data_IF_217907866777
#
_entry.id   IF_217907866777
#
_cell.length_a   1.000
_cell.length_b   1.000
_cell.length_c   1.000
_cell.angle_alpha   90.00
_cell.angle_beta   90.00
_cell.angle_gamma   90.00
#
_symmetry.space_group_name_H-M   'P 1'
#
loop_
_entity.id
_entity.type
_entity.pdbx_description
1 polymer ?
#
# COMPACT_ATOMS: atom_id res chain seq x y z
N UNK A 1 5.25 -21.49 -24.30
CA UNK A 1 5.88 -21.02 -23.13
C UNK A 1 7.05 -20.09 -23.37
N UNK A 2 7.91 -19.78 -22.35
CA UNK A 2 8.55 -18.52 -22.33
C UNK A 2 10.26 -19.07 -22.55
N UNK A 3 10.28 -19.36 -23.72
CA UNK A 3 12.13 -20.03 -24.10
C UNK A 3 13.59 -18.82 -24.08
N UNK A 4 14.32 -19.32 -22.97
CA UNK A 4 15.84 -18.30 -23.39
C UNK A 4 16.12 -18.81 -24.36
N UNK A 5 16.62 -17.98 -25.32
CA UNK A 5 17.84 -18.85 -25.86
C UNK A 5 19.20 -18.07 -25.64
N UNK A 6 20.03 -19.27 -25.54
CA UNK A 6 21.35 -19.35 -24.92
C UNK A 6 22.86 -18.61 -25.82
N UNK A 7 23.63 -17.80 -25.45
CA UNK A 7 24.89 -17.92 -25.93
C UNK A 7 25.44 -18.57 -25.25
N UNK A 8 26.83 -18.57 -26.19
CA UNK A 8 28.26 -19.78 -25.90
C UNK A 8 28.53 -19.64 -25.24
N UNK A 9 28.34 -18.43 -24.00
CA UNK A 9 28.72 -18.61 -22.06
C UNK A 9 27.72 -18.56 -21.50
N UNK A 10 26.83 -19.47 -22.01
CA UNK A 10 25.51 -19.74 -21.54
C UNK A 10 24.48 -18.68 -20.67
N UNK A 11 24.42 -17.42 -21.37
CA UNK A 11 23.57 -16.02 -21.22
C UNK A 11 22.45 -16.27 -21.76
N UNK A 12 21.53 -16.14 -21.56
CA UNK A 12 20.23 -15.26 -21.86
C UNK A 12 20.51 -14.58 -23.23
N UNK A 13 20.55 -14.88 -24.78
CA UNK A 13 20.83 -14.13 -25.51
C UNK A 13 19.36 -13.40 -26.49
N UNK A 14 18.33 -13.87 -26.25
CA UNK A 14 17.17 -13.61 -26.14
C UNK A 14 15.69 -14.15 -25.37
N UNK A 15 14.55 -13.87 -25.87
CA UNK A 15 13.62 -14.82 -25.28
C UNK A 15 12.44 -15.01 -26.03
N UNK A 16 11.80 -15.71 -26.48
CA UNK A 16 11.12 -16.30 -27.33
C UNK A 16 9.38 -16.64 -26.87
N UNK A 17 8.32 -17.07 -27.66
CA UNK A 17 7.29 -17.57 -27.19
C UNK A 17 7.17 -18.88 -27.89
N UNK A 18 7.71 -20.10 -28.09
CA UNK A 18 7.55 -21.15 -28.39
C UNK A 18 7.42 -22.19 -27.63
N UNK A 19 6.96 -23.88 -27.83
CA UNK A 19 6.98 -24.90 -27.30
C UNK A 19 8.84 -25.52 -27.49
N UNK A 20 8.96 -26.17 -26.72
CA UNK A 20 10.29 -27.01 -26.26
C UNK A 20 11.05 -27.49 -27.60
N UNK A 21 9.78 -28.30 -28.36
CA UNK A 21 10.27 -29.45 -30.06
C UNK A 21 10.96 -28.28 -30.51
N UNK A 22 10.22 -26.61 -31.01
CA UNK A 22 10.04 -25.54 -31.96
C UNK A 22 11.81 -25.01 -31.20
N UNK A 23 11.92 -24.79 -30.09
CA UNK A 23 12.85 -24.17 -29.58
C UNK A 23 14.13 -25.23 -29.89
N UNK A 24 14.41 -26.57 -29.79
CA UNK A 24 15.00 -27.65 -30.20
C UNK A 24 15.68 -27.43 -31.49
N UNK A 25 14.38 -27.62 -32.67
CA UNK A 25 14.58 -27.30 -34.10
C UNK A 25 15.52 -25.84 -34.37
N UNK A 26 15.07 -24.56 -33.86
CA UNK A 26 15.62 -23.66 -34.44
C UNK A 26 17.06 -23.61 -33.66
N UNK A 27 17.06 -23.90 -32.31
CA UNK A 27 18.61 -23.53 -31.76
C UNK A 27 18.85 -24.83 -31.06
N UNK A 28 19.36 -25.80 -31.80
CA UNK A 28 19.48 -27.25 -30.78
C UNK A 28 20.65 -27.35 -29.85
N UNK A 29 20.13 -27.40 -28.68
CA UNK A 29 21.16 -27.06 -27.21
C UNK A 29 21.46 -26.26 -26.59
N UNK A 30 21.02 -24.98 -27.59
CA UNK A 30 21.53 -23.50 -26.97
C UNK A 30 20.06 -23.29 -26.50
N UNK A 31 19.27 -23.44 -25.60
CA UNK A 31 17.55 -22.61 -25.13
C UNK A 31 17.43 -23.34 -24.12
N UNK A 32 16.58 -22.68 -23.12
CA UNK A 32 16.44 -23.35 -21.98
C UNK A 32 14.80 -22.84 -21.49
N UNK A 33 14.02 -23.27 -21.34
CA UNK A 33 12.29 -22.78 -20.58
C UNK A 33 12.67 -21.87 -19.30
N UNK A 34 12.41 -20.46 -19.63
CA UNK A 34 12.59 -19.45 -18.89
C UNK A 34 11.97 -19.77 -17.71
N UNK A 35 12.89 -20.15 -16.48
CA UNK A 35 11.37 -20.33 -15.42
C UNK A 35 10.87 -18.86 -14.89
N UNK A 36 9.37 -19.23 -14.93
CA UNK A 36 8.39 -18.05 -14.39
C UNK A 36 8.72 -17.36 -13.43
N UNK A 37 9.49 -16.04 -13.36
CA UNK A 37 9.96 -15.64 -12.19
C UNK A 37 8.53 -15.01 -11.73
N UNK A 38 7.62 -15.55 -11.01
CA UNK A 38 7.00 -14.75 -10.00
C UNK A 38 7.34 -13.81 -9.20
N UNK A 39 7.62 -12.78 -9.87
CA UNK A 39 7.34 -10.96 -9.25
C UNK A 39 6.14 -11.00 -8.32
N UNK A 40 6.67 -11.34 -7.09
CA UNK A 40 4.78 -11.04 -6.40
C UNK A 40 4.37 -9.67 -6.79
N UNK A 41 3.35 -9.19 -7.97
CA UNK A 41 2.74 -7.86 -7.86
C UNK A 41 2.85 -7.74 -6.21
N UNK A 42 3.73 -6.68 -5.87
CA UNK A 42 3.77 -5.63 -4.56
C UNK A 42 2.33 -5.50 -4.12
N UNK A 43 1.26 -6.55 -3.80
CA UNK A 43 -0.05 -5.86 -3.21
C UNK A 43 0.00 -4.17 -2.51
N UNK A 44 -0.75 -3.73 -2.97
CA UNK A 44 -0.79 -1.88 -2.60
C UNK A 44 -1.67 -2.77 -1.54
N UNK A 45 -1.40 -2.62 -0.49
CA UNK A 45 -1.96 -3.03 0.99
C UNK A 45 -2.51 -1.47 1.25
N UNK A 46 -4.21 -1.35 0.98
CA UNK A 46 -4.62 -0.72 1.45
C UNK A 46 -4.87 -0.99 3.11
N UNK A 47 -4.39 0.11 3.58
CA UNK A 47 -4.41 -0.07 4.98
C UNK A 47 -5.89 0.72 5.79
N UNK A 48 -6.31 0.46 6.16
CA UNK A 48 -8.06 0.35 6.59
C UNK A 48 -7.72 0.20 8.43
N UNK A 49 -8.55 0.71 8.84
CA UNK A 49 -9.00 0.71 10.76
C UNK A 49 -10.40 1.12 10.89
N UNK A 50 -10.43 0.15 11.68
CA UNK A 50 -12.27 1.12 12.02
C UNK A 50 -11.81 2.11 13.21
N UNK A 51 -12.90 3.03 13.11
CA UNK A 51 -13.09 4.37 14.26
C UNK A 51 -12.72 3.75 15.37
N UNK A 52 -13.39 3.21 15.86
CA UNK A 52 -12.94 2.42 17.39
C UNK A 52 -11.45 2.22 17.57
N UNK A 53 -10.87 1.33 16.01
CA UNK A 53 -9.69 1.06 16.58
C UNK A 53 -8.59 2.33 16.01
N UNK A 54 -8.94 3.45 15.52
CA UNK A 54 -8.32 4.36 15.13
C UNK A 54 -8.64 5.93 16.67
N UNK A 55 -9.62 5.95 17.24
CA UNK A 55 -9.88 6.37 18.35
C UNK A 55 -8.95 5.82 19.53
N UNK A 56 -8.91 4.54 19.91
CA UNK A 56 -8.14 3.86 20.78
C UNK A 56 -6.68 4.39 20.09
N UNK A 57 -6.07 4.11 19.10
CA UNK A 57 -4.64 4.36 18.80
C UNK A 57 -4.24 6.12 19.21
N UNK A 58 -4.73 6.72 18.88
CA UNK A 58 -5.15 7.72 18.96
C UNK A 58 -5.17 8.51 20.85
N UNK A 59 -5.74 7.60 21.73
CA UNK A 59 -5.88 7.85 22.87
C UNK A 59 -4.71 6.89 23.19
N UNK A 60 -4.00 6.44 23.27
CA UNK A 60 -2.97 5.49 23.39
C UNK A 60 -1.79 6.44 23.07
N UNK A 61 -1.89 7.52 21.91
CA UNK A 61 -0.71 8.59 21.56
C UNK A 61 -0.98 9.82 22.56
N UNK A 62 -2.01 9.49 23.26
CA UNK A 62 -2.14 11.13 24.15
C UNK A 62 -2.69 12.05 22.92
N UNK A 63 -3.33 11.55 21.86
CA UNK A 63 -3.82 12.59 20.87
C UNK A 63 -5.20 12.21 20.55
N UNK A 64 -5.78 11.67 21.36
CA UNK A 64 -7.58 11.65 21.02
C UNK A 64 -8.02 13.44 21.44
N UNK A 65 -7.78 13.98 22.56
CA UNK A 65 -8.24 15.32 22.67
C UNK A 65 -8.03 15.81 21.97
N UNK A 66 -6.70 16.37 21.68
CA UNK A 66 -6.33 17.04 21.00
C UNK A 66 -6.80 17.02 19.21
N UNK A 67 -6.91 15.84 18.63
CA UNK A 67 -7.62 15.77 17.06
C UNK A 67 -8.89 16.07 17.34
N UNK A 68 -9.91 16.05 18.88
CA UNK A 68 -11.19 16.05 19.19
C UNK A 68 -11.38 17.50 18.65
N UNK A 69 -10.54 18.34 20.00
CA UNK A 69 -10.75 19.71 20.15
C UNK A 69 -9.82 20.62 18.58
N UNK A 70 -9.12 19.85 17.66
CA UNK A 70 -9.07 20.55 16.24
C UNK A 70 -10.33 20.92 15.18
N UNK A 71 -11.30 19.66 15.41
CA UNK A 71 -12.45 19.53 14.94
C UNK A 71 -13.43 19.97 15.47
N UNK A 72 -13.46 20.25 16.65
CA UNK A 72 -14.39 21.40 17.44
C UNK A 72 -14.37 22.89 17.20
N UNK A 73 -13.01 23.01 17.03
CA UNK A 73 -12.13 24.68 16.62
C UNK A 73 -12.61 25.13 15.39
N UNK A 74 -12.72 23.85 14.26
CA UNK A 74 -13.20 24.70 13.02
C UNK A 74 -14.71 25.77 13.24
N UNK A 75 -14.71 26.81 12.48
CA UNK A 75 -15.78 27.15 11.90
C UNK A 75 -17.37 26.61 11.55
N UNK A 76 -18.11 27.12 11.85
CA UNK A 76 -19.42 26.50 12.04
C UNK A 76 -19.71 26.85 9.83
N UNK A 77 -20.14 25.60 9.42
CA UNK A 77 -20.12 25.77 8.11
C UNK A 77 -20.06 24.07 7.19
N UNK A 78 -20.02 24.38 6.23
CA UNK A 78 -20.03 22.99 5.77
C UNK A 78 -18.42 22.42 5.72
N UNK A 79 -17.14 22.54 5.85
CA UNK A 79 -16.06 22.00 6.01
C UNK A 79 -16.29 21.73 7.54
N UNK A 80 -16.69 22.14 8.23
CA UNK A 80 -16.76 21.28 9.88
C UNK A 80 -17.77 20.00 9.46
N UNK A 81 -18.80 20.13 8.74
CA UNK A 81 -19.58 19.03 8.78
C UNK A 81 -18.62 17.68 8.01
N UNK A 82 -17.99 18.39 6.74
CA UNK A 82 -17.27 17.67 6.06
C UNK A 82 -16.18 16.32 6.85
N UNK A 83 -15.34 17.66 7.73
CA UNK A 83 -14.47 17.22 8.56
C UNK A 83 -15.16 16.24 9.78
N UNK A 84 -16.27 16.27 10.33
CA UNK A 84 -16.79 15.84 11.33
C UNK A 84 -17.56 14.42 10.51
N UNK A 85 -18.34 14.25 9.00
CA UNK A 85 -18.35 12.77 8.55
C UNK A 85 -17.05 11.56 8.75
N UNK A 86 -16.02 12.47 8.10
CA UNK A 86 -14.93 11.89 8.03
C UNK A 86 -14.49 11.10 8.80
N UNK A 87 -14.06 11.96 10.17
CA UNK A 87 -14.21 11.47 11.40
C UNK A 87 -14.98 10.23 12.05
N UNK A 88 -16.54 10.65 11.86
CA UNK A 88 -17.11 9.58 12.11
C UNK A 88 -17.51 8.66 11.06
N UNK A 89 -16.56 8.03 10.13
CA UNK A 89 -16.67 7.23 9.30
C UNK A 89 -16.33 5.78 9.85
N UNK A 90 -17.29 4.32 9.98
CA UNK A 90 -17.30 3.69 10.31
C UNK A 90 -15.35 3.04 9.78
N UNK A 91 -15.18 3.26 8.79
CA UNK A 91 -13.74 2.63 8.50
C UNK A 91 -13.11 3.82 8.00
N UNK A 92 -11.73 4.27 9.00
CA UNK A 92 -10.55 4.81 8.40
C UNK A 92 -9.70 4.63 7.75
N UNK A 93 -9.30 5.68 6.67
CA UNK A 93 -8.46 4.66 4.92
C UNK A 93 -6.77 5.39 5.75
N UNK A 94 -5.56 4.89 5.45
CA UNK A 94 -4.52 5.41 5.25
C UNK A 94 -4.29 6.84 5.01
N UNK A 95 -5.20 6.46 3.57
CA UNK A 95 -4.95 7.38 2.76
C UNK A 95 -5.94 9.02 2.41
N UNK A 96 -6.95 8.68 3.38
CA UNK A 96 -7.68 9.53 3.86
C UNK A 96 -7.45 11.15 4.09
N UNK A 97 -7.52 11.79 2.80
CA UNK A 97 -6.97 13.42 2.74
C UNK A 97 -6.80 14.19 4.30
N UNK A 98 -8.53 14.02 4.97
CA UNK A 98 -8.74 14.39 5.71
C UNK A 98 -7.84 14.11 7.27
N UNK A 99 -7.98 12.78 7.49
CA UNK A 99 -7.12 11.81 8.43
C UNK A 99 -5.45 12.46 8.35
N UNK A 100 -4.84 12.38 6.71
CA UNK A 100 -3.57 13.21 7.11
C UNK A 100 -3.30 14.45 7.12
N UNK A 101 -4.71 15.27 7.13
CA UNK A 101 -4.12 16.74 7.31
C UNK A 101 -4.62 16.58 9.15
N UNK A 102 -5.65 15.64 9.07
CA UNK A 102 -5.29 16.18 10.69
C UNK A 102 -4.57 15.73 11.78
N UNK A 103 -3.80 14.69 11.51
CA UNK A 103 -2.49 14.20 11.45
C UNK A 103 -1.40 15.10 11.78
N UNK A 104 -1.10 15.87 10.61
CA UNK A 104 -0.26 16.98 10.24
C UNK A 104 -0.26 17.79 11.55
N UNK A 105 -1.74 18.69 11.27
CA UNK A 105 -2.04 19.49 12.39
C UNK A 105 -1.55 19.06 14.04
N UNK A 106 -1.98 18.00 13.86
CA UNK A 106 -1.15 17.55 15.59
C UNK A 106 -0.16 17.48 16.07
N UNK A 107 1.14 17.70 14.97
CA UNK A 107 2.89 17.31 14.87
C UNK A 107 3.00 16.40 14.40
N UNK A 108 2.77 15.37 13.12
CA UNK A 108 2.85 14.01 12.69
C UNK A 108 3.53 14.50 11.48
N UNK A 109 4.18 12.90 11.30
CA UNK A 109 4.44 13.24 9.96
C UNK A 109 3.42 12.02 8.94
N UNK A 110 3.97 11.97 7.69
CA UNK A 110 3.23 10.61 7.05
C UNK A 110 3.47 8.92 7.24
N UNK A 111 5.03 9.32 7.88
CA UNK A 111 5.80 8.09 8.32
C UNK A 111 5.35 7.67 9.95
N UNK A 112 4.76 8.86 10.33
CA UNK A 112 4.27 8.12 11.73
C UNK A 112 2.67 8.09 12.36
N UNK A 113 2.28 8.61 10.88
CA UNK A 113 0.63 8.27 10.83
C UNK A 113 0.77 6.42 9.91
N UNK A 114 1.43 6.38 9.37
CA UNK A 114 1.80 4.97 8.85
C UNK A 114 2.21 3.76 10.08
N UNK A 115 2.64 4.50 10.67
CA UNK A 115 2.79 3.78 12.35
C UNK A 115 1.74 3.77 13.48
N UNK A 116 0.94 4.44 13.17
CA UNK A 116 -0.06 4.74 13.96
C UNK A 116 -1.31 3.86 13.70
N UNK A 117 -1.21 3.80 12.46
CA UNK A 117 -2.22 2.75 11.30
C UNK A 117 -1.75 1.39 11.86
N UNK A 118 -0.80 0.95 11.84
CA UNK A 118 -0.29 -0.16 12.07
C UNK A 118 -0.41 -0.59 13.61
N UNK A 119 -0.57 0.38 14.19
CA UNK A 119 -0.79 0.20 15.59
C UNK A 119 -2.70 -0.17 16.04
N UNK A 120 -3.12 0.61 15.06
CA UNK A 120 -4.70 0.72 15.53
C UNK A 120 -5.33 -0.47 14.78
N UNK A 121 -4.93 -0.98 13.71
CA UNK A 121 -5.48 -2.56 13.06
C UNK A 121 -4.77 -3.73 13.97
N UNK A 122 -4.07 -4.00 15.01
CA UNK A 122 -3.63 -4.72 16.08
C UNK A 122 -4.85 -4.67 17.39
N UNK A 123 -5.64 -3.41 16.99
CA UNK A 123 -6.43 -3.32 18.24
C UNK A 123 -7.58 -3.26 18.29
#
# INVERSE_FOLDING_TARGET
MRIEILNADGTAANTIIATPEVAEQLHPGAWRVAAEQYEPMLAVTHISCTRRQGRLALLMLGLLEAAEAAIAAMPDGADKRAAQIEYEADTWERHNPFLSALWAQLGGTPESLDEAFARAVAL
#
